data_IF_981017661043
#
_entry.id   IF_981017661043
#
_cell.length_a   1.000
_cell.length_b   1.000
_cell.length_c   1.000
_cell.angle_alpha   90.00
_cell.angle_beta   90.00
_cell.angle_gamma   90.00
#
_symmetry.space_group_name_H-M   'P 1'
#
loop_
_entity.id
_entity.type
_entity.pdbx_description
1 polymer ?
#
# COMPACT_ATOMS: atom_id res chain seq x y z
N UNK A 1 -30.78 -30.72 -25.56
CA UNK A 1 -30.71 -32.39 -25.02
C UNK A 1 -30.11 -32.70 -24.51
N UNK A 2 -28.82 -32.38 -23.81
CA UNK A 2 -28.02 -33.28 -22.63
C UNK A 2 -28.69 -32.72 -21.40
N UNK A 3 -29.46 -31.80 -21.05
CA UNK A 3 -30.14 -31.38 -19.60
C UNK A 3 -31.27 -32.41 -19.72
N UNK A 4 -31.48 -33.47 -20.76
CA UNK A 4 -32.85 -34.23 -20.72
C UNK A 4 -32.20 -35.83 -20.43
N UNK A 5 -30.92 -35.44 -20.36
CA UNK A 5 -30.75 -37.09 -20.14
C UNK A 5 -31.02 -38.22 -18.98
N UNK A 6 -31.41 -39.29 -19.28
CA UNK A 6 -31.89 -39.90 -17.58
C UNK A 6 -30.82 -40.67 -17.45
N UNK A 7 -30.17 -41.59 -18.20
CA UNK A 7 -29.57 -42.62 -17.99
C UNK A 7 -28.36 -42.16 -18.48
N UNK A 8 -26.71 -42.75 -17.69
CA UNK A 8 -25.87 -42.63 -17.50
C UNK A 8 -24.88 -43.69 -17.25
N UNK A 9 -23.70 -44.23 -18.13
CA UNK A 9 -22.84 -45.45 -17.63
C UNK A 9 -21.76 -44.66 -16.85
N UNK A 10 -21.57 -45.52 -16.14
CA UNK A 10 -20.00 -45.58 -15.09
C UNK A 10 -19.21 -45.83 -16.11
N UNK A 11 -17.75 -45.10 -16.66
CA UNK A 11 -16.73 -45.16 -17.24
C UNK A 11 -15.76 -45.63 -16.27
N UNK A 12 -15.07 -45.22 -15.42
CA UNK A 12 -14.07 -45.12 -13.93
C UNK A 12 -15.36 -44.57 -12.80
N UNK A 13 -14.26 -44.84 -11.80
CA UNK A 13 -14.27 -44.22 -10.39
C UNK A 13 -12.94 -44.13 -9.64
N UNK A 14 -12.15 -43.02 -9.75
CA UNK A 14 -10.74 -43.20 -9.43
C UNK A 14 -10.90 -42.82 -7.90
N UNK A 15 -10.27 -43.70 -7.11
CA UNK A 15 -9.94 -42.89 -5.80
C UNK A 15 -8.68 -42.31 -5.38
N UNK A 16 -8.55 -41.58 -4.33
CA UNK A 16 -7.20 -41.21 -4.36
C UNK A 16 -7.24 -40.21 -2.81
N UNK A 17 -6.27 -39.77 -1.91
CA UNK A 17 -6.04 -39.17 -0.72
C UNK A 17 -5.47 -37.83 -1.12
N UNK A 18 -6.05 -36.91 -0.38
CA UNK A 18 -5.26 -35.46 -0.71
C UNK A 18 -5.49 -35.37 0.87
N UNK A 19 -3.85 -34.89 1.31
CA UNK A 19 -3.62 -34.27 2.19
C UNK A 19 -3.37 -32.80 2.41
N UNK A 20 -3.81 -32.16 3.28
CA UNK A 20 -3.79 -30.34 3.05
C UNK A 20 -3.26 -30.11 4.61
N UNK A 21 -1.85 -29.65 4.45
CA UNK A 21 -0.98 -29.35 5.33
C UNK A 21 -1.35 -27.97 5.99
N UNK A 22 -1.02 -27.89 7.31
CA UNK A 22 -1.58 -26.65 7.95
C UNK A 22 -1.01 -25.24 8.05
N UNK A 23 -1.44 -24.28 7.84
CA UNK A 23 -0.63 -23.12 7.68
C UNK A 23 0.45 -22.61 8.71
N UNK A 24 1.51 -21.79 8.24
CA UNK A 24 2.44 -21.54 9.01
C UNK A 24 1.89 -20.64 9.76
N UNK A 25 2.75 -20.85 10.59
CA UNK A 25 3.05 -19.51 12.04
C UNK A 25 3.28 -18.55 11.60
N UNK A 26 2.56 -17.27 11.92
CA UNK A 26 2.07 -15.91 11.46
C UNK A 26 3.56 -14.80 10.93
N UNK A 27 4.22 -14.33 10.31
CA UNK A 27 4.64 -13.38 10.24
C UNK A 27 3.84 -12.29 9.87
N UNK A 28 4.89 -10.77 10.26
CA UNK A 28 3.77 -10.05 10.32
C UNK A 28 2.66 -9.86 9.06
N UNK A 29 3.24 -9.83 7.71
CA UNK A 29 2.54 -9.97 6.48
C UNK A 29 1.26 -11.01 6.90
N UNK A 30 1.76 -12.20 7.16
CA UNK A 30 0.21 -13.35 6.85
C UNK A 30 -0.44 -12.65 8.42
N UNK A 31 0.09 -12.06 9.55
CA UNK A 31 -0.88 -11.95 10.48
C UNK A 31 -1.80 -10.49 9.83
N UNK A 32 -1.39 -9.92 9.26
CA UNK A 32 -1.70 -8.53 8.83
C UNK A 32 -2.97 -9.03 8.09
N UNK A 33 -2.77 -9.92 6.81
CA UNK A 33 -3.94 -10.48 6.09
C UNK A 33 -5.14 -11.62 6.83
N UNK A 34 -4.94 -12.29 7.57
CA UNK A 34 -5.79 -13.05 8.94
C UNK A 34 -6.44 -11.86 9.53
N UNK A 35 -6.05 -11.44 10.01
CA UNK A 35 -6.65 -9.86 10.90
C UNK A 35 -7.71 -9.33 10.02
N UNK A 36 -7.11 -8.90 8.64
CA UNK A 36 -8.42 -8.18 7.90
C UNK A 36 -8.99 -9.12 7.53
N UNK A 37 -9.01 -10.85 7.27
CA UNK A 37 -10.18 -11.27 6.57
C UNK A 37 -10.88 -11.53 7.78
N UNK A 38 -10.72 -11.59 8.81
CA UNK A 38 -11.34 -12.43 9.87
C UNK A 38 -11.73 -11.97 11.21
N UNK A 39 -11.13 -10.85 11.30
CA UNK A 39 -11.14 -9.49 11.98
C UNK A 39 -12.06 -8.38 11.98
N UNK A 40 -11.64 -8.37 10.37
CA UNK A 40 -11.80 -6.86 9.44
C UNK A 40 -10.89 -5.64 10.05
N UNK A 41 -9.63 -5.83 11.07
CA UNK A 41 -8.46 -4.80 11.03
C UNK A 41 -7.89 -4.48 10.64
N UNK A 42 -8.19 -3.08 10.45
CA UNK A 42 -6.99 -2.82 9.34
C UNK A 42 -5.39 -2.80 9.91
N UNK A 43 -4.32 -2.78 8.43
CA UNK A 43 -2.86 -3.53 8.83
C UNK A 43 -2.30 -2.44 10.08
N UNK A 44 -2.80 -1.17 9.88
CA UNK A 44 -2.61 0.09 10.96
C UNK A 44 -2.85 -0.56 12.58
N UNK A 45 -4.34 -1.06 12.71
CA UNK A 45 -4.75 -1.49 14.25
C UNK A 45 -4.35 -2.50 14.43
N UNK A 46 -4.38 -3.81 13.26
CA UNK A 46 -3.50 -4.97 13.87
C UNK A 46 -2.33 -4.94 14.22
N UNK A 47 -1.16 -4.15 13.76
CA UNK A 47 0.36 -3.64 14.14
C UNK A 47 0.46 -2.97 15.45
N UNK A 48 -0.46 -1.72 15.95
CA UNK A 48 -1.02 -1.62 17.13
C UNK A 48 -1.50 -2.55 18.08
N UNK A 49 -2.38 -3.43 18.09
CA UNK A 49 -2.65 -4.37 18.89
C UNK A 49 -1.27 -4.98 19.48
N UNK A 50 -0.85 -5.57 17.98
CA UNK A 50 0.60 -6.70 18.16
C UNK A 50 1.42 -6.02 19.18
N UNK A 51 1.41 -4.60 18.75
CA UNK A 51 2.33 -3.79 19.85
C UNK A 51 2.18 -4.14 21.35
N UNK A 52 0.40 -3.92 21.39
CA UNK A 52 0.50 -3.81 23.10
C UNK A 52 0.61 -5.41 23.72
N UNK A 53 -0.11 -6.40 22.82
CA UNK A 53 0.35 -7.94 23.13
C UNK A 53 1.12 -7.94 23.39
N UNK A 54 2.66 -7.92 22.35
CA UNK A 54 3.80 -7.82 22.76
C UNK A 54 4.62 -6.76 24.18
N UNK A 55 4.34 -5.99 24.10
CA UNK A 55 4.45 -4.99 25.23
C UNK A 55 4.43 -5.61 26.70
N UNK A 56 3.09 -6.39 26.67
CA UNK A 56 2.50 -6.74 28.32
C UNK A 56 2.74 -8.19 27.87
N UNK A 57 4.32 -9.14 27.20
CA UNK A 57 4.54 -10.19 27.57
C UNK A 57 3.78 -11.32 26.72
N UNK A 58 2.71 -11.13 25.86
CA UNK A 58 2.00 -12.16 25.54
C UNK A 58 2.01 -12.58 24.35
N UNK A 59 2.56 -11.93 23.23
CA UNK A 59 3.30 -12.58 22.19
C UNK A 59 5.09 -12.94 21.96
N UNK A 60 5.62 -13.69 20.97
CA UNK A 60 6.71 -12.44 20.68
C UNK A 60 6.49 -11.47 19.61
N UNK A 61 8.16 -11.11 19.44
CA UNK A 61 8.03 -9.67 18.33
C UNK A 61 7.41 -9.65 17.46
N UNK A 62 6.24 -8.74 17.00
CA UNK A 62 5.06 -9.03 16.15
C UNK A 62 5.97 -8.40 14.54
N UNK A 63 7.20 -7.68 14.39
CA UNK A 63 7.93 -7.28 13.53
C UNK A 63 8.78 -8.88 12.79
N UNK A 64 8.71 -10.01 12.61
CA UNK A 64 9.08 -10.59 11.83
C UNK A 64 8.94 -11.36 10.17
N UNK A 65 9.66 -12.18 9.35
CA UNK A 65 9.34 -12.69 8.45
C UNK A 65 9.56 -13.80 8.44
N UNK A 66 10.17 -14.14 9.46
CA UNK A 66 10.36 -15.67 9.67
C UNK A 66 8.79 -16.50 9.93
N UNK A 67 8.88 -17.58 8.99
CA UNK A 67 7.67 -18.39 9.61
C UNK A 67 7.88 -19.88 10.51
N UNK A 68 9.44 -19.99 11.31
CA UNK A 68 9.69 -20.57 12.02
C UNK A 68 9.43 -20.39 13.54
N UNK A 69 9.50 -21.48 14.30
CA UNK A 69 9.48 -21.37 15.61
C UNK A 69 10.66 -22.05 16.29
N UNK A 70 11.04 -21.75 17.42
CA UNK A 70 11.73 -22.16 18.22
C UNK A 70 11.72 -23.38 18.80
N UNK A 71 12.84 -24.41 18.92
CA UNK A 71 12.87 -25.46 19.54
C UNK A 71 12.05 -25.81 20.83
N UNK A 72 12.55 -25.00 21.86
CA UNK A 72 11.41 -24.93 22.78
C UNK A 72 9.88 -24.44 22.84
N UNK A 73 9.61 -23.22 21.51
CA UNK A 73 8.45 -23.57 21.61
C UNK A 73 7.19 -24.42 20.55
N UNK A 74 8.33 -25.07 19.47
CA UNK A 74 7.73 -26.39 19.41
C UNK A 74 7.52 -27.86 20.13
N UNK A 75 8.55 -27.72 21.50
CA UNK A 75 8.04 -28.68 22.03
C UNK A 75 7.00 -28.43 23.12
N UNK A 76 6.73 -27.35 23.35
CA UNK A 76 5.25 -26.76 24.65
C UNK A 76 4.51 -27.15 24.04
N UNK A 77 4.22 -26.57 21.94
CA UNK A 77 3.07 -26.39 21.26
C UNK A 77 2.53 -27.89 21.19
N UNK A 78 3.98 -28.95 20.76
CA UNK A 78 3.29 -30.29 20.73
C UNK A 78 2.91 -31.10 22.03
N UNK A 79 3.74 -30.44 23.24
CA UNK A 79 3.72 -31.38 24.55
C UNK A 79 1.60 -31.08 24.63
N UNK A 80 1.51 -29.58 24.81
CA UNK A 80 0.03 -29.31 25.13
C UNK A 80 -1.20 -29.95 23.75
N UNK A 81 -0.50 -30.06 22.78
CA UNK A 81 -1.07 -30.56 21.72
C UNK A 81 -1.79 -32.03 22.26
N UNK A 82 -0.41 -32.95 22.32
CA UNK A 82 -0.62 -34.07 22.78
C UNK A 82 -1.72 -34.23 23.97
N UNK A 83 -1.13 -33.39 25.18
CA UNK A 83 -2.39 -33.33 26.17
C UNK A 83 -3.76 -33.05 26.11
N UNK A 84 -4.21 -31.97 24.56
CA UNK A 84 -5.67 -32.33 24.22
C UNK A 84 -5.85 -33.71 23.11
N UNK A 85 -5.23 -35.16 23.14
CA UNK A 85 -5.44 -35.52 22.18
C UNK A 85 -5.49 -35.19 21.17
N UNK A 86 -4.88 -34.05 20.29
CA UNK A 86 -4.92 -33.59 18.83
C UNK A 86 -3.66 -34.08 18.29
N UNK A 87 -4.25 -34.27 16.69
CA UNK A 87 -3.45 -35.54 16.20
C UNK A 87 -2.00 -34.70 15.69
N UNK A 88 -0.55 -35.10 16.46
CA UNK A 88 0.34 -34.62 15.79
C UNK A 88 1.30 -35.63 14.60
N UNK A 89 2.09 -34.62 13.68
CA UNK A 89 2.76 -34.92 12.80
C UNK A 89 3.95 -36.10 13.67
N UNK A 90 4.76 -37.44 13.29
CA UNK A 90 5.65 -37.76 13.52
C UNK A 90 7.16 -36.59 13.77
N UNK A 91 7.12 -36.16 13.26
CA UNK A 91 8.46 -34.76 13.13
C UNK A 91 7.68 -33.46 13.35
N UNK A 92 8.07 -32.69 14.32
CA UNK A 92 8.21 -30.95 14.08
C UNK A 92 7.86 -30.52 12.70
N UNK A 93 7.37 -29.31 12.99
CA UNK A 93 7.33 -29.10 11.22
C UNK A 93 8.11 -27.84 11.05
N UNK A 94 8.71 -27.60 10.03
CA UNK A 94 9.98 -26.92 9.83
C UNK A 94 9.46 -26.16 8.57
N UNK A 95 9.86 -24.90 8.50
CA UNK A 95 9.44 -24.00 6.86
C UNK A 95 10.78 -23.32 6.67
N UNK A 96 10.77 -23.71 4.69
CA UNK A 96 11.85 -23.08 4.45
C UNK A 96 11.80 -21.31 4.48
N UNK A 97 13.26 -20.62 5.27
CA UNK A 97 13.24 -19.30 5.50
C UNK A 97 13.25 -18.55 4.15
N UNK A 98 12.88 -17.01 3.96
CA UNK A 98 12.63 -16.63 2.72
C UNK A 98 14.49 -15.95 2.72
N UNK A 99 15.00 -16.19 1.02
CA UNK A 99 16.27 -15.93 1.36
C UNK A 99 16.39 -14.13 1.88
N UNK A 100 17.09 -14.45 2.60
CA UNK A 100 17.92 -12.82 3.15
C UNK A 100 17.12 -12.75 4.51
N UNK A 101 15.94 -13.53 5.03
CA UNK A 101 15.44 -13.59 6.51
C UNK A 101 16.49 -13.51 7.44
N UNK A 102 16.45 -12.57 8.31
CA UNK A 102 17.41 -13.16 9.69
C UNK A 102 16.79 -14.27 10.06
N UNK A 103 17.75 -14.79 10.48
CA UNK A 103 17.93 -16.40 11.27
C UNK A 103 17.45 -16.44 12.50
N UNK A 104 17.78 -15.25 13.26
CA UNK A 104 17.15 -14.74 14.45
C UNK A 104 16.00 -14.32 14.90
N UNK A 105 14.93 -14.14 13.86
CA UNK A 105 13.68 -14.16 13.84
C UNK A 105 12.94 -15.29 14.22
N UNK A 106 12.27 -15.17 15.60
CA UNK A 106 11.39 -15.96 15.40
C UNK A 106 10.00 -16.23 14.89
N UNK A 107 8.65 -16.50 14.47
CA UNK A 107 7.41 -16.59 14.23
C UNK A 107 6.83 -15.83 15.23
N UNK A 108 5.39 -14.91 14.90
CA UNK A 108 4.43 -14.20 15.95
C UNK A 108 3.51 -15.71 16.67
N UNK A 109 3.72 -15.82 17.63
CA UNK A 109 2.98 -16.85 18.80
C UNK A 109 2.80 -15.97 20.37
N UNK A 110 2.20 -16.83 21.09
CA UNK A 110 2.22 -16.74 22.58
C UNK A 110 3.22 -17.00 23.13
N UNK A 111 3.43 -15.84 24.06
CA UNK A 111 4.77 -16.61 24.88
C UNK A 111 4.52 -17.76 25.73
N UNK A 112 3.06 -18.00 26.41
CA UNK A 112 2.49 -18.70 27.29
C UNK A 112 0.83 -19.85 26.06
N UNK A 113 1.27 -20.53 25.80
CA UNK A 113 0.57 -21.43 24.99
C UNK A 113 -0.35 -21.64 25.78
N UNK A 114 -0.51 -22.11 26.80
CA UNK A 114 -1.86 -22.62 27.73
C UNK A 114 -2.67 -21.40 28.26
N UNK A 115 -2.57 -20.30 28.21
CA UNK A 115 -3.32 -18.58 28.20
C UNK A 115 -3.80 -19.11 26.98
N UNK A 116 -5.70 -19.00 26.91
CA UNK A 116 -6.64 -19.01 26.41
C UNK A 116 -7.28 -17.63 25.67
N UNK A 117 -6.86 -16.96 26.26
CA UNK A 117 -7.31 -15.65 25.95
C UNK A 117 -6.20 -14.66 26.61
N UNK A 118 -5.95 -13.23 26.46
CA UNK A 118 -4.52 -12.24 26.66
C UNK A 118 -4.86 -11.17 26.12
N UNK A 119 -4.58 -10.24 26.80
CA UNK A 119 -4.78 -8.80 26.20
C UNK A 119 -5.99 -8.04 27.21
N UNK A 120 -5.83 -6.12 27.51
CA UNK A 120 -6.86 -6.02 27.68
C UNK A 120 -8.15 -5.79 27.56
N UNK A 121 -8.05 -5.53 25.47
CA UNK A 121 -9.07 -5.17 25.27
C UNK A 121 -9.65 -6.46 24.19
N UNK A 122 -11.00 -5.98 23.79
CA UNK A 122 -11.77 -7.61 22.94
C UNK A 122 -11.39 -7.82 22.25
N UNK A 123 -10.37 -6.35 20.96
CA UNK A 123 -9.61 -6.10 20.02
C UNK A 123 -8.17 -7.13 20.12
N UNK A 124 -7.69 -6.78 21.08
CA UNK A 124 -6.21 -7.61 21.65
C UNK A 124 -6.65 -8.83 21.98
N UNK A 125 -8.02 -9.67 22.68
CA UNK A 125 -8.10 -10.65 22.73
C UNK A 125 -8.75 -11.69 21.22
N UNK A 126 -9.19 -11.36 20.39
CA UNK A 126 -9.56 -11.71 19.53
C UNK A 126 -8.16 -11.69 18.35
N UNK A 127 -7.15 -10.36 18.27
CA UNK A 127 -6.30 -10.99 17.89
C UNK A 127 -5.32 -11.86 18.58
N UNK A 128 -5.02 -12.35 19.66
CA UNK A 128 -4.48 -13.10 20.63
C UNK A 128 -5.23 -14.45 20.03
N UNK A 129 -6.43 -14.73 20.23
CA UNK A 129 -6.83 -15.83 19.70
C UNK A 129 -6.61 -16.42 18.33
N UNK A 130 -6.27 -15.59 17.59
CA UNK A 130 -5.81 -15.74 16.29
C UNK A 130 -4.90 -15.87 15.88
N UNK A 131 -3.68 -15.08 16.42
CA UNK A 131 -2.12 -15.83 16.64
C UNK A 131 -1.91 -16.92 17.53
N UNK A 132 -2.69 -17.45 18.26
CA UNK A 132 -2.58 -18.90 19.22
C UNK A 132 -3.40 -20.28 18.58
N UNK A 133 -4.47 -19.65 18.01
CA UNK A 133 -5.10 -21.09 16.80
C UNK A 133 -3.86 -21.07 15.96
N UNK A 134 -3.35 -20.53 15.33
CA UNK A 134 -2.44 -20.31 14.10
C UNK A 134 -1.17 -21.00 14.22
N UNK A 135 -0.81 -20.58 15.66
CA UNK A 135 0.36 -21.40 16.44
C UNK A 135 0.30 -22.66 16.52
N UNK A 136 -0.78 -22.90 17.32
CA UNK A 136 -1.20 -24.54 17.75
C UNK A 136 -1.25 -25.05 16.29
N UNK A 137 -1.98 -25.04 15.23
CA UNK A 137 -2.32 -25.89 13.87
C UNK A 137 -1.30 -25.97 13.10
N UNK A 138 -0.18 -24.56 13.10
CA UNK A 138 1.17 -25.14 12.94
C UNK A 138 1.62 -26.17 12.57
N UNK A 139 2.03 -26.85 14.25
CA UNK A 139 2.24 -28.29 14.27
C UNK A 139 1.64 -29.43 14.52
N UNK A 140 0.28 -29.20 14.05
CA UNK A 140 -0.35 -30.78 14.37
C UNK A 140 -0.51 -31.34 12.42
N UNK A 141 -0.75 -32.46 12.47
CA UNK A 141 -1.00 -33.12 11.52
C UNK A 141 -1.76 -32.79 9.98
N UNK A 142 -1.48 -32.99 9.07
CA UNK A 142 -2.42 -32.94 7.97
C UNK A 142 -3.99 -33.22 8.36
N UNK A 143 -4.86 -32.33 7.69
CA UNK A 143 -6.51 -32.97 7.39
C UNK A 143 -5.76 -33.91 5.95
N UNK A 144 -6.70 -34.91 6.25
CA UNK A 144 -6.88 -36.13 4.95
C UNK A 144 -8.08 -35.97 4.33
N UNK A 145 -8.36 -35.65 3.17
CA UNK A 145 -9.50 -35.96 2.70
C UNK A 145 -9.60 -37.32 1.44
N UNK A 146 -10.68 -37.80 1.49
CA UNK A 146 -10.97 -39.14 0.45
C UNK A 146 -11.24 -38.16 -0.90
N UNK A 147 -10.32 -38.08 -2.09
CA UNK A 147 -11.17 -37.62 -3.31
C UNK A 147 -11.37 -38.95 -4.35
N UNK A 148 -12.73 -38.62 -4.94
CA UNK A 148 -13.22 -39.82 -6.16
C UNK A 148 -13.59 -38.23 -7.13
N UNK A 149 -12.95 -38.83 -8.23
CA UNK A 149 -13.12 -38.73 -9.96
C UNK A 149 -13.79 -39.40 -9.89
N UNK A 150 -15.69 -39.46 -10.66
CA UNK A 150 -16.24 -40.58 -10.99
C UNK A 150 -16.03 -39.96 -13.06
N UNK A 151 -16.34 -40.61 -13.31
CA UNK A 151 -16.32 -40.23 -15.12
C UNK A 151 -17.70 -41.27 -15.60
N UNK A 152 -18.25 -40.66 -16.32
CA UNK A 152 -19.38 -41.12 -16.54
C UNK A 152 -19.87 -40.69 -18.14
N UNK A 153 -20.34 -41.70 -19.08
CA UNK A 153 -20.48 -41.18 -20.28
C UNK A 153 -22.60 -41.66 -20.47
N UNK A 154 -22.85 -40.74 -21.78
CA UNK A 154 -24.11 -40.93 -22.42
C UNK A 154 -24.53 -40.57 -23.96
N UNK A 155 -24.84 -41.55 -24.53
CA UNK A 155 -25.54 -41.22 -26.02
C UNK A 155 -26.53 -39.88 -26.05
N UNK A 156 -25.60 -38.91 -27.02
CA UNK A 156 -26.35 -38.24 -27.08
C UNK A 156 -26.67 -38.01 -28.34
N UNK A 157 -28.04 -38.51 -29.35
CA UNK A 157 -27.96 -38.13 -30.84
C UNK A 157 -26.99 -38.68 -31.56
N UNK A 158 -26.36 -40.26 -30.68
CA UNK A 158 -25.61 -41.28 -31.70
C UNK A 158 -24.33 -40.90 -31.26
N UNK A 159 -24.18 -39.97 -30.49
CA UNK A 159 -22.29 -39.41 -29.71
C UNK A 159 -22.19 -39.51 -28.27
N UNK A 160 -21.24 -39.93 -28.11
CA UNK A 160 -20.98 -40.59 -26.68
C UNK A 160 -20.56 -38.72 -26.11
N UNK A 161 -21.34 -38.31 -25.18
CA UNK A 161 -20.63 -37.75 -24.24
C UNK A 161 -20.23 -38.09 -22.77
N UNK A 162 -19.28 -36.85 -22.65
CA UNK A 162 -18.40 -37.82 -21.22
C UNK A 162 -18.60 -36.63 -19.88
N UNK A 163 -19.29 -36.79 -18.86
CA UNK A 163 -19.63 -35.98 -17.51
C UNK A 163 -18.49 -36.22 -16.85
N UNK A 164 -17.54 -35.55 -15.67
CA UNK A 164 -17.34 -35.74 -14.71
C UNK A 164 -18.09 -35.42 -13.33
N UNK A 165 -17.73 -36.06 -12.58
CA UNK A 165 -18.36 -35.56 -11.16
C UNK A 165 -16.78 -35.70 -10.03
N UNK A 166 -16.67 -34.58 -9.56
CA UNK A 166 -15.43 -34.95 -8.72
C UNK A 166 -15.70 -34.21 -7.14
N UNK A 167 -15.45 -34.70 -6.31
CA UNK A 167 -16.39 -34.67 -4.99
C UNK A 167 -14.47 -34.92 -3.80
N UNK A 168 -14.76 -34.27 -2.76
CA UNK A 168 -13.85 -34.78 -1.65
C UNK A 168 -14.67 -34.87 -0.19
N UNK A 169 -14.47 -35.88 1.19
CA UNK A 169 -14.76 -36.18 2.25
C UNK A 169 -13.63 -36.00 3.02
N UNK A 170 -14.08 -35.09 3.82
CA UNK A 170 -12.77 -35.12 5.28
C UNK A 170 -13.06 -36.80 5.76
N UNK A 171 -11.71 -37.23 5.44
CA UNK A 171 -11.48 -38.55 6.86
C UNK A 171 -10.71 -38.38 7.84
N UNK A 172 -9.81 -37.47 7.98
CA UNK A 172 -9.34 -37.24 9.06
C UNK A 172 -9.05 -35.28 9.08
N UNK A 173 -9.61 -34.95 10.43
CA UNK A 173 -9.71 -33.53 11.04
C UNK A 173 -8.03 -32.84 10.73
N UNK A 174 -7.05 -33.61 11.37
CA UNK A 174 -5.82 -32.84 11.55
C UNK A 174 -5.71 -31.31 12.18
N UNK A 175 -4.97 -30.41 11.59
CA UNK A 175 -5.30 -29.30 12.46
C UNK A 175 -6.78 -28.58 12.29
N UNK A 176 -7.25 -29.25 11.46
CA UNK A 176 -8.67 -28.44 11.62
C UNK A 176 -9.58 -28.63 12.29
N UNK A 177 -9.26 -29.79 13.18
CA UNK A 177 -9.79 -30.32 14.90
C UNK A 177 -10.05 -28.71 15.72
N UNK A 178 -9.20 -27.71 15.60
CA UNK A 178 -8.87 -26.08 16.19
C UNK A 178 -9.84 -25.23 15.14
N UNK A 179 -10.17 -25.45 14.16
CA UNK A 179 -11.03 -24.37 13.16
C UNK A 179 -12.58 -24.79 13.97
N UNK A 180 -12.85 -26.06 14.14
CA UNK A 180 -14.60 -26.31 14.43
C UNK A 180 -14.46 -25.59 15.97
N UNK A 181 -13.98 -25.62 16.74
CA UNK A 181 -14.18 -24.96 18.24
C UNK A 181 -14.12 -22.94 17.93
N UNK A 182 -13.80 -22.54 16.59
CA UNK A 182 -12.86 -20.93 16.48
C UNK A 182 -14.13 -20.43 15.03
N UNK A 183 -15.12 -19.57 15.77
CA UNK A 183 -15.96 -18.73 14.33
C UNK A 183 -14.81 -18.14 13.37
N UNK A 184 -14.16 -17.13 14.05
CA UNK A 184 -12.84 -16.42 13.84
C UNK A 184 -12.02 -16.76 12.54
N UNK A 185 -11.88 -17.84 12.35
CA UNK A 185 -11.01 -18.51 11.95
C UNK A 185 -11.52 -18.95 10.79
N UNK A 186 -12.70 -19.32 10.36
CA UNK A 186 -13.30 -20.16 9.13
C UNK A 186 -13.10 -19.27 7.68
N UNK A 187 -12.27 -18.31 8.17
CA UNK A 187 -12.37 -16.95 6.15
C UNK A 187 -11.28 -17.55 5.43
N UNK A 188 -10.22 -18.19 6.73
CA UNK A 188 -8.81 -18.44 5.82
C UNK A 188 -8.71 -19.51 5.13
N UNK A 189 -9.53 -20.16 5.17
CA UNK A 189 -10.10 -21.44 4.19
C UNK A 189 -10.75 -21.33 3.19
N UNK A 190 -10.31 -21.46 2.24
CA UNK A 190 -10.63 -21.66 0.87
C UNK A 190 -11.19 -23.51 0.65
N UNK A 191 -12.30 -23.61 1.71
CA UNK A 191 -12.47 -25.20 1.08
C UNK A 191 -13.25 -24.99 0.28
N UNK A 192 -13.35 -25.68 -0.92
CA UNK A 192 -14.33 -26.13 -1.24
C UNK A 192 -15.11 -27.22 -0.60
N UNK A 193 -16.35 -26.43 -0.61
CA UNK A 193 -17.65 -27.51 0.30
C UNK A 193 -17.47 -28.95 0.11
N UNK A 194 -17.44 -29.85 0.82
CA UNK A 194 -17.89 -31.13 0.90
C UNK A 194 -18.90 -31.45 -0.21
N UNK A 195 -18.20 -32.07 -1.26
CA UNK A 195 -19.18 -32.44 -2.07
C UNK A 195 -19.12 -34.24 -2.70
N UNK A 196 -19.71 -34.65 -1.39
CA UNK A 196 -19.33 -35.83 -1.59
C UNK A 196 -19.68 -36.86 -2.81
N UNK A 197 -18.78 -37.67 -3.67
CA UNK A 197 -19.27 -38.61 -4.98
C UNK A 197 -19.21 -40.04 -4.44
N UNK A 198 -20.26 -40.75 -4.78
CA UNK A 198 -20.42 -41.92 -3.88
C UNK A 198 -19.39 -42.81 -4.92
N UNK A 199 -18.98 -44.08 -4.31
CA UNK A 199 -18.07 -44.91 -4.80
C UNK A 199 -19.16 -45.75 -5.88
N UNK A 200 -18.49 -45.63 -6.78
CA UNK A 200 -20.04 -46.57 -7.65
C UNK A 200 -18.94 -47.76 -8.87
N UNK A 201 -19.08 -48.47 -9.37
CA UNK A 201 -18.25 -49.61 -9.99
C UNK A 201 -18.54 -49.06 -11.45
N UNK A 202 -17.39 -49.28 -12.03
CA UNK A 202 -17.59 -49.22 -13.81
C UNK A 202 -18.89 -50.18 -14.55
N UNK A 203 -19.38 -49.50 -15.21
CA UNK A 203 -20.61 -50.52 -15.91
C UNK A 203 -21.45 -50.25 -15.19
N UNK A 204 -21.70 -49.45 -13.79
CA UNK A 204 -23.08 -49.51 -13.66
C UNK A 204 -24.20 -48.18 -14.12
N UNK A 205 -25.02 -48.09 -14.28
CA UNK A 205 -26.11 -47.12 -14.66
C UNK A 205 -26.14 -46.63 -13.76
N UNK A 206 -26.65 -44.92 -13.67
CA UNK A 206 -27.17 -44.19 -13.12
C UNK A 206 -28.12 -43.15 -13.49
N UNK A 207 -29.43 -42.71 -12.65
CA UNK A 207 -29.91 -42.13 -13.36
C UNK A 207 -29.99 -40.95 -13.12
N UNK A 208 -29.75 -39.63 -14.07
CA UNK A 208 -29.97 -38.17 -14.02
C UNK A 208 -31.28 -38.12 -13.35
N UNK A 209 -31.72 -37.04 -12.54
CA UNK A 209 -32.48 -36.72 -11.62
C UNK A 209 -32.77 -35.62 -12.35
N UNK A 210 -32.14 -34.19 -12.79
CA UNK A 210 -32.29 -33.28 -13.70
C UNK A 210 -31.03 -32.99 -13.85
N UNK A 211 -31.26 -32.10 -15.11
CA UNK A 211 -29.91 -31.39 -15.53
C UNK A 211 -29.99 -30.01 -15.91
N UNK A 212 -29.09 -29.10 -16.22
CA UNK A 212 -29.19 -27.38 -16.21
C UNK A 212 -27.91 -27.24 -17.82
N UNK A 213 -27.98 -26.37 -17.81
CA UNK A 213 -26.85 -25.89 -18.86
C UNK A 213 -26.96 -24.49 -17.60
N UNK A 214 -25.75 -24.03 -17.70
CA UNK A 214 -24.99 -23.27 -16.70
C UNK A 214 -23.75 -21.61 -17.46
N UNK A 215 -24.41 -20.39 -17.87
CA UNK A 215 -23.78 -19.74 -18.67
C UNK A 215 -23.15 -19.29 -17.86
N UNK A 216 -21.61 -19.73 -17.91
CA UNK A 216 -20.74 -18.91 -16.94
C UNK A 216 -19.90 -17.89 -17.82
N UNK A 217 -19.70 -16.51 -17.40
CA UNK A 217 -18.88 -15.47 -17.85
C UNK A 217 -17.40 -15.30 -17.08
N UNK A 218 -16.24 -15.34 -17.93
CA UNK A 218 -14.99 -15.04 -17.18
C UNK A 218 -15.32 -13.56 -16.15
N UNK A 219 -14.88 -13.90 -15.96
CA UNK A 219 -14.69 -12.07 -14.99
C UNK A 219 -13.63 -11.32 -14.89
N UNK A 220 -13.29 -10.22 -14.98
CA UNK A 220 -11.78 -9.80 -14.74
C UNK A 220 -11.44 -9.87 -13.39
N UNK A 221 -9.79 -10.21 -13.52
CA UNK A 221 -9.70 -9.94 -11.68
C UNK A 221 -10.00 -9.09 -10.76
N UNK A 222 -10.55 -9.74 -9.84
CA UNK A 222 -10.94 -8.66 -8.63
C UNK A 222 -9.88 -7.47 -8.23
N UNK A 223 -10.57 -6.31 -7.81
CA UNK A 223 -9.71 -5.15 -7.00
C UNK A 223 -9.16 -5.87 -5.48
N UNK A 224 -7.83 -5.32 -5.51
CA UNK A 224 -7.41 -5.60 -4.21
C UNK A 224 -8.27 -5.21 -2.80
N UNK A 225 -8.12 -6.03 -2.35
CA UNK A 225 -8.58 -5.75 -0.42
C UNK A 225 -7.07 -5.45 0.59
N UNK A 226 -7.38 -4.96 1.32
CA UNK A 226 -6.16 -4.77 2.32
C UNK A 226 -4.86 -5.54 2.52
N UNK A 227 -5.35 -7.04 2.62
CA UNK A 227 -5.23 -8.11 2.75
C UNK A 227 -4.14 -8.75 1.57
N UNK A 228 -5.08 -8.58 0.38
CA UNK A 228 -4.43 -8.94 -0.90
C UNK A 228 -3.35 -7.73 -0.99
N UNK A 229 -4.00 -6.61 -1.14
CA UNK A 229 -2.63 -5.63 -0.97
C UNK A 229 -1.06 -6.15 -0.53
N UNK A 230 -1.29 -6.45 1.12
CA UNK A 230 -0.25 -6.64 1.45
C UNK A 230 0.81 -7.99 0.73
N UNK A 231 -0.45 -9.17 0.69
CA UNK A 231 0.54 -10.30 0.12
C UNK A 231 1.12 -10.09 -1.67
N UNK A 232 0.56 -8.60 -1.85
CA UNK A 232 0.96 -8.32 -3.43
C UNK A 232 2.64 -7.36 -3.04
N UNK A 233 2.36 -6.57 -2.54
CA UNK A 233 3.71 -6.06 -1.57
C UNK A 233 4.63 -7.14 -1.38
N UNK A 234 4.47 -7.65 -0.26
CA UNK A 234 5.26 -9.05 -0.13
C UNK A 234 6.08 -9.73 -1.19
N UNK A 235 4.94 -10.56 -2.13
CA UNK A 235 5.17 -10.80 -3.33
C UNK A 235 6.47 -10.51 -4.39
N UNK A 236 5.99 -9.14 -4.25
CA UNK A 236 7.16 -8.45 -5.04
C UNK A 236 8.16 -7.54 -4.78
N UNK A 237 8.37 -8.35 -2.82
CA UNK A 237 9.23 -7.29 -2.59
C UNK A 237 9.54 -6.10 -1.89
N UNK A 238 8.19 -5.07 -2.22
CA UNK A 238 8.08 -3.95 -1.86
C UNK A 238 7.65 -4.15 -0.48
N UNK A 239 8.56 -3.03 0.46
CA UNK A 239 8.38 -3.60 1.70
C UNK A 239 8.98 -4.11 2.86
N UNK A 240 8.69 -4.00 3.83
CA UNK A 240 9.20 -5.08 5.01
C UNK A 240 8.26 -5.28 6.24
N UNK A 241 8.82 -5.66 6.98
CA UNK A 241 7.67 -5.94 8.26
C UNK A 241 7.29 -4.83 9.12
N UNK A 242 8.52 -4.06 9.02
CA UNK A 242 7.84 -2.71 9.74
C UNK A 242 7.15 -1.36 8.34
N UNK A 243 7.04 -1.51 7.73
CA UNK A 243 6.82 -0.66 6.83
C UNK A 243 5.35 -0.72 5.84
N UNK A 244 4.58 -1.97 5.73
CA UNK A 244 3.26 -2.60 4.87
C UNK A 244 2.64 -1.74 5.81
N UNK A 245 2.10 -1.97 6.77
CA UNK A 245 1.20 -0.89 7.42
C UNK A 245 1.14 0.28 6.91
N UNK A 246 2.32 1.04 7.49
CA UNK A 246 2.84 2.86 7.21
C UNK A 246 2.24 3.05 5.66
N UNK A 247 2.37 2.10 4.07
CA UNK A 247 2.44 2.06 2.80
C UNK A 247 0.92 2.11 3.02
N UNK A 248 0.19 1.19 3.37
CA UNK A 248 -1.52 1.34 2.57
C UNK A 248 -1.90 2.66 4.35
N UNK A 249 -2.07 2.61 5.11
CA UNK A 249 -2.05 3.98 5.83
C UNK A 249 -1.63 5.37 5.23
N UNK A 250 -0.81 5.17 4.23
CA UNK A 250 -0.03 6.56 4.16
C UNK A 250 -1.01 6.59 2.43
N UNK A 251 -1.40 5.57 1.83
CA UNK A 251 -1.83 6.04 0.24
C UNK A 251 -3.69 6.59 1.04
N UNK A 252 -3.56 5.47 1.92
CA UNK A 252 -5.49 6.11 2.39
C UNK A 252 -5.35 6.94 2.72
N UNK A 253 -4.33 7.85 3.71
CA UNK A 253 -4.38 8.85 4.20
C UNK A 253 -3.99 10.16 3.13
N UNK A 254 -3.87 9.89 2.36
CA UNK A 254 -3.59 11.39 1.11
C UNK A 254 -5.03 10.73 -0.34
N UNK A 255 -5.23 10.17 0.47
CA UNK A 255 -6.79 9.90 -0.85
C UNK A 255 -6.02 9.64 -2.23
N UNK A 256 -5.09 8.86 -2.25
CA UNK A 256 -4.77 8.35 -3.82
C UNK A 256 -6.07 6.90 -4.09
N UNK A 257 -5.92 6.35 -2.80
CA UNK A 257 -7.22 4.68 -2.58
C UNK A 257 -8.11 5.40 -1.70
N UNK A 258 -9.27 4.69 -1.95
CA UNK A 258 -10.73 5.04 -1.43
C UNK A 258 -10.86 3.01 -1.49
N UNK A 259 -11.56 3.30 0.64
CA UNK A 259 -12.03 1.66 0.20
C UNK A 259 -13.47 2.11 -0.10
N UNK A 260 -14.31 0.91 -0.70
CA UNK A 260 -15.48 0.29 -0.87
C UNK A 260 -15.71 -1.21 -1.13
N UNK A 261 -16.40 -1.44 -0.34
CA UNK A 261 -17.08 -2.52 0.06
C UNK A 261 -16.07 -3.35 0.51
N UNK A 262 -14.89 -2.73 0.78
CA UNK A 262 -13.65 -4.10 1.28
C UNK A 262 -12.71 -4.16 0.07
N UNK A 263 -12.67 -3.44 -1.40
CA UNK A 263 -12.17 -3.31 -2.48
C UNK A 263 -11.67 -1.86 -2.77
N UNK A 264 -10.22 -2.26 -2.88
CA UNK A 264 -9.38 -0.55 -3.01
C UNK A 264 -9.49 0.31 -4.28
N UNK A 265 -10.21 1.06 -4.22
CA UNK A 265 -10.32 1.78 -5.71
C UNK A 265 -9.56 3.21 -5.59
N UNK A 266 -8.56 3.21 -6.49
CA UNK A 266 -8.39 4.49 -7.11
C UNK A 266 -8.79 5.79 -6.85
N UNK A 267 -8.53 7.15 -7.12
CA UNK A 267 -8.92 7.77 -7.02
C UNK A 267 -9.21 8.89 -7.55
N UNK A 268 -9.61 9.87 -8.33
CA UNK A 268 -9.25 10.82 -9.40
C UNK A 268 -7.65 11.29 -9.11
N UNK A 269 -7.98 11.60 -8.02
CA UNK A 269 -5.94 12.60 -7.38
C UNK A 269 -5.30 11.15 -7.14
N UNK A 270 -5.72 10.18 -6.74
CA UNK A 270 -4.22 9.22 -7.16
C UNK A 270 -3.80 8.70 -8.61
N UNK A 271 -4.75 8.71 -9.82
CA UNK A 271 -4.13 8.13 -11.07
C UNK A 271 -3.84 10.17 -11.20
N UNK A 272 -3.97 10.91 -10.94
CA UNK A 272 -3.26 12.03 -11.48
C UNK A 272 -1.97 12.34 -11.28
N UNK A 273 -1.78 11.78 -9.92
CA UNK A 273 -0.19 11.24 -8.98
C UNK A 273 0.88 10.66 -10.01
N UNK A 274 0.28 9.43 -10.46
CA UNK A 274 1.02 8.26 -10.74
C UNK A 274 1.13 8.59 -12.39
N UNK A 275 -0.06 8.78 -13.24
CA UNK A 275 -0.35 10.12 -14.37
C UNK A 275 1.05 10.97 -14.84
N UNK A 276 1.17 11.42 -13.35
CA UNK A 276 1.92 12.93 -13.67
C UNK A 276 3.95 12.15 -13.49
N UNK A 277 4.16 11.54 -12.75
CA UNK A 277 5.20 10.85 -12.11
C UNK A 277 5.86 9.48 -12.94
N UNK A 278 4.77 8.53 -14.07
CA UNK A 278 5.03 7.05 -13.90
C UNK A 278 5.93 7.14 -15.16
N UNK A 279 6.50 8.35 -15.84
CA UNK A 279 7.36 8.42 -17.15
C UNK A 279 8.48 9.45 -16.43
N UNK A 280 8.31 10.24 -15.49
CA UNK A 280 9.56 10.66 -15.18
C UNK A 280 10.78 10.04 -13.99
N UNK A 281 10.00 9.70 -13.31
CA UNK A 281 10.42 9.33 -11.80
C UNK A 281 10.38 7.82 -11.69
N UNK A 282 12.07 6.91 -11.70
CA UNK A 282 11.86 6.19 -11.25
C UNK A 282 11.77 5.12 -10.14
N UNK A 283 11.09 6.08 -9.36
CA UNK A 283 10.62 5.45 -7.90
C UNK A 283 9.08 5.25 -7.84
N UNK A 284 8.81 5.81 -8.69
CA UNK A 284 7.16 5.15 -8.94
C UNK A 284 7.16 4.04 -9.66
N UNK A 285 8.52 3.17 -10.21
CA UNK A 285 8.80 1.42 -10.68
C UNK A 285 8.93 0.72 -9.54
N UNK A 286 8.14 -0.56 -9.21
CA UNK A 286 8.09 -1.57 -8.36
C UNK A 286 9.55 -2.04 -8.33
N UNK A 287 10.51 -2.37 -9.54
CA UNK A 287 11.81 -2.55 -9.49
C UNK A 287 12.46 -1.79 -8.68
N UNK A 288 12.48 -0.26 -8.96
CA UNK A 288 13.03 0.27 -8.11
C UNK A 288 13.48 0.35 -6.54
N UNK A 289 11.94 0.13 -6.25
CA UNK A 289 11.93 0.13 -4.80
C UNK A 289 12.33 -1.40 -4.36
N UNK A 290 11.87 -2.34 -5.14
CA UNK A 290 12.60 -3.60 -4.80
C UNK A 290 14.18 -3.62 -4.83
N UNK A 291 14.64 -2.90 -5.76
CA UNK A 291 16.24 -3.07 -5.59
C UNK A 291 16.94 -2.06 -4.41
N UNK A 292 16.46 -0.91 -3.68
CA UNK A 292 16.43 -0.07 -2.88
C UNK A 292 16.46 -1.19 -1.45
N UNK A 293 15.11 -1.87 -1.44
CA UNK A 293 15.12 -2.65 -0.12
C UNK A 293 15.90 -3.96 -0.11
N UNK A 294 16.51 -4.15 -1.39
CA UNK A 294 17.85 -5.20 -1.30
C UNK A 294 19.05 -4.37 -0.84
N UNK A 295 18.98 -3.90 -1.33
CA UNK A 295 20.04 -2.26 -0.93
C UNK A 295 20.46 -1.97 0.40
N UNK A 296 19.59 -1.82 1.09
CA UNK A 296 19.32 -1.53 2.17
C UNK A 296 20.01 -2.64 3.26
N UNK A 297 19.32 -4.21 2.80
CA UNK A 297 19.54 -5.45 3.14
C UNK A 297 20.94 -5.85 2.92
N UNK A 298 21.26 -5.45 1.65
CA UNK A 298 23.01 -5.20 1.54
C UNK A 298 24.33 -4.29 2.39
N UNK A 299 23.39 -3.53 2.64
CA UNK A 299 24.17 -2.42 3.86
C UNK A 299 23.84 -3.19 5.62
N UNK A 300 23.25 -3.48 5.49
CA UNK A 300 22.77 -4.42 6.68
C UNK A 300 23.61 -5.53 7.06
N UNK A 301 23.61 -6.33 5.57
CA UNK A 301 24.99 -7.52 6.00
C UNK A 301 26.30 -7.37 5.23
N UNK A 302 26.91 -6.34 5.27
CA UNK A 302 28.07 -5.43 4.88
C UNK A 302 28.47 -5.75 3.92
N UNK A 303 27.63 -6.00 2.73
CA UNK A 303 28.08 -6.31 1.11
C UNK A 303 28.73 -5.22 0.61
N UNK A 304 27.66 -4.00 1.25
CA UNK A 304 27.68 -3.00 0.33
C UNK A 304 28.10 -1.71 1.13
N UNK A 305 28.11 -0.20 1.18
CA UNK A 305 28.08 0.67 2.11
C UNK A 305 27.61 1.86 1.72
N UNK A 306 26.63 2.30 2.72
CA UNK A 306 25.57 3.45 2.76
C UNK A 306 25.87 4.64 1.83
N UNK A 307 26.98 5.16 1.99
CA UNK A 307 27.59 6.58 1.24
C UNK A 307 27.26 6.03 -0.27
N UNK A 308 27.61 4.75 -0.93
CA UNK A 308 27.12 4.71 -2.33
C UNK A 308 26.12 4.44 -2.25
N UNK A 309 25.29 3.51 -1.53
CA UNK A 309 23.47 3.43 -2.35
C UNK A 309 23.09 4.64 -1.81
N UNK A 310 23.46 5.76 -0.97
CA UNK A 310 22.79 7.41 -1.41
C UNK A 310 23.42 7.83 -1.81
N UNK A 311 24.45 8.32 -2.73
CA UNK A 311 24.86 9.07 -3.74
C UNK A 311 24.56 8.45 -5.20
N UNK A 312 24.32 6.83 -5.00
CA UNK A 312 23.06 6.67 -5.95
C UNK A 312 22.06 6.98 -6.37
N UNK A 313 21.45 6.60 -5.44
CA UNK A 313 19.92 6.99 -5.34
C UNK A 313 19.62 8.12 -5.43
N UNK A 314 20.65 9.27 -5.19
CA UNK A 314 20.29 10.79 -4.69
C UNK A 314 20.95 11.43 -6.58
N UNK A 315 22.10 10.92 -6.82
CA UNK A 315 22.36 11.28 -8.49
C UNK A 315 21.67 11.07 -9.13
N UNK A 316 20.61 10.04 -9.39
CA UNK A 316 19.77 9.50 -10.37
C UNK A 316 18.66 9.89 -10.05
N UNK A 317 17.68 10.61 -8.50
CA UNK A 317 16.54 11.59 -8.53
C UNK A 317 17.15 12.78 -8.74
N UNK A 318 18.16 13.53 -8.46
CA UNK A 318 18.55 14.59 -9.33
C UNK A 318 18.55 14.78 -10.39
N UNK A 319 19.19 13.86 -11.55
CA UNK A 319 18.88 13.84 -12.61
C UNK A 319 17.49 13.42 -13.48
N UNK A 320 16.44 13.06 -12.53
CA UNK A 320 15.62 12.97 -13.22
C UNK A 320 14.91 14.11 -12.80
N UNK A 321 14.55 14.62 -11.44
CA UNK A 321 14.15 16.28 -11.28
C UNK A 321 14.84 17.24 -12.37
N UNK A 322 15.88 16.88 -12.79
CA UNK A 322 16.55 18.06 -13.79
C UNK A 322 15.97 17.76 -15.00
N UNK A 323 15.53 16.83 -15.47
CA UNK A 323 14.64 16.29 -16.43
C UNK A 323 13.17 16.71 -16.76
N UNK A 324 12.68 16.42 -15.64
CA UNK A 324 11.75 16.75 -15.32
C UNK A 324 11.03 18.40 -15.60
N UNK A 325 12.00 19.13 -14.22
CA UNK A 325 11.61 20.40 -14.55
C UNK A 325 12.29 20.88 -16.02
N UNK A 326 13.39 20.90 -16.64
CA UNK A 326 13.56 21.13 -17.86
C UNK A 326 12.14 20.57 -19.31
N UNK A 327 11.73 19.53 -18.76
CA UNK A 327 10.46 19.40 -19.93
C UNK A 327 9.31 19.91 -19.35
N UNK A 328 9.11 20.39 -18.07
CA UNK A 328 7.78 20.95 -17.97
C UNK A 328 8.09 22.86 -17.17
N UNK A 329 9.26 23.21 -17.46
CA UNK A 329 9.38 24.52 -17.24
C UNK A 329 8.89 25.48 -18.36
N UNK A 330 8.28 26.55 -17.22
CA UNK A 330 7.66 27.80 -18.38
C UNK A 330 8.65 28.45 -18.94
N UNK A 331 9.10 28.79 -20.13
CA UNK A 331 10.21 29.57 -20.28
C UNK A 331 10.13 30.80 -20.25
N UNK A 332 11.02 31.58 -19.98
CA UNK A 332 11.13 33.28 -19.47
C UNK A 332 10.60 33.32 -21.11
N UNK A 333 9.69 34.81 -21.38
CA UNK A 333 8.88 34.99 -22.66
C UNK A 333 10.24 35.87 -23.10
N UNK A 334 11.27 36.51 -22.19
CA UNK A 334 11.91 37.35 -22.54
C UNK A 334 13.36 36.91 -23.09
N UNK A 335 14.06 35.90 -22.20
CA UNK A 335 14.81 35.53 -22.43
C UNK A 335 15.27 33.85 -22.78
N UNK A 336 14.12 33.17 -23.09
CA UNK A 336 14.01 31.83 -22.81
C UNK A 336 14.49 30.95 -21.91
N UNK A 337 14.78 31.73 -20.80
CA UNK A 337 15.38 30.77 -19.61
C UNK A 337 14.56 29.77 -19.07
N UNK A 338 14.94 28.52 -18.72
CA UNK A 338 13.89 27.91 -18.09
C UNK A 338 13.95 27.87 -16.50
N UNK A 339 14.52 28.83 -16.18
CA UNK A 339 14.82 29.02 -14.72
C UNK A 339 13.46 29.80 -14.62
N UNK A 340 12.54 30.14 -14.96
CA UNK A 340 11.32 30.97 -14.84
C UNK A 340 10.47 30.67 -13.58
N UNK A 341 10.43 31.85 -12.49
CA UNK A 341 9.81 31.18 -11.27
C UNK A 341 8.45 31.72 -11.26
N UNK A 342 7.52 30.89 -10.21
CA UNK A 342 6.23 31.35 -9.93
C UNK A 342 6.07 31.84 -8.41
N UNK A 343 6.54 32.62 -8.68
CA UNK A 343 6.24 33.48 -6.86
C UNK A 343 4.88 33.58 -6.30
N UNK A 344 4.10 33.30 -5.20
CA UNK A 344 3.03 33.52 -4.91
C UNK A 344 3.35 33.62 -3.28
N UNK A 345 2.39 34.57 -2.83
CA UNK A 345 2.22 35.28 -1.46
C UNK A 345 0.66 35.60 -1.15
N UNK A 346 0.48 34.81 -0.55
CA UNK A 346 -1.51 35.01 0.04
C UNK A 346 -1.28 36.54 0.86
N UNK A 347 -2.41 36.93 0.55
CA UNK A 347 -2.83 38.34 1.85
C UNK A 347 -2.82 37.95 2.88
N UNK A 348 -1.99 38.84 3.36
CA UNK A 348 -2.13 38.82 5.02
C UNK A 348 -2.99 39.92 5.56
N UNK A 349 -3.54 39.95 6.68
CA UNK A 349 -4.12 41.54 7.79
C UNK A 349 -3.07 42.45 7.23
N UNK A 350 -2.10 42.14 7.41
CA UNK A 350 -0.96 43.49 7.06
C UNK A 350 -0.12 43.02 5.90
N UNK A 351 -0.34 42.80 4.68
CA UNK A 351 1.00 42.64 4.02
C UNK A 351 -0.04 42.26 2.85
N UNK A 352 -0.32 42.86 1.58
CA UNK A 352 -1.00 42.73 0.25
C UNK A 352 0.56 41.40 -0.53
N UNK A 353 -0.56 40.58 -0.73
CA UNK A 353 0.01 39.64 -1.91
C UNK A 353 0.38 39.39 -2.56
N UNK A 354 1.18 38.81 -3.51
CA UNK A 354 1.60 39.04 -4.98
C UNK A 354 1.60 37.63 -5.38
N UNK A 355 1.44 37.75 -6.73
CA UNK A 355 1.35 36.62 -7.72
C UNK A 355 1.76 37.37 -9.08
N UNK A 356 2.92 36.62 -9.03
CA UNK A 356 3.68 36.58 -10.30
C UNK A 356 4.70 35.98 -10.84
N UNK A 357 5.34 35.87 -11.68
CA UNK A 357 6.54 34.73 -12.70
C UNK A 357 8.04 35.84 -12.55
N UNK A 358 8.92 35.53 -12.54
CA UNK A 358 10.06 36.26 -12.32
C UNK A 358 11.41 35.40 -12.46
N UNK A 359 11.83 36.04 -13.73
CA UNK A 359 13.05 35.10 -14.02
C UNK A 359 14.80 35.66 -13.58
N UNK A 360 15.44 34.56 -12.88
CA UNK A 360 16.72 35.43 -12.11
C UNK A 360 17.61 35.32 -13.40
N UNK A 361 17.48 34.79 -14.81
CA UNK A 361 18.87 35.36 -15.43
C UNK A 361 18.72 36.32 -16.24
N UNK A 362 17.62 37.19 -16.22
CA UNK A 362 17.21 38.20 -17.00
C UNK A 362 16.41 39.66 -16.39
N UNK A 363 16.51 38.61 -15.18
CA UNK A 363 15.73 40.00 -13.68
C UNK A 363 14.24 40.29 -14.27
N UNK A 364 13.51 40.04 -15.18
CA UNK A 364 12.08 40.48 -16.14
C UNK A 364 11.12 39.94 -15.09
N UNK A 365 10.10 40.42 -14.63
CA UNK A 365 8.88 39.67 -14.12
C UNK A 365 8.02 39.64 -14.90
N UNK A 366 6.58 39.16 -14.29
CA UNK A 366 5.82 38.62 -15.48
C UNK A 366 4.60 38.76 -14.59
N UNK A 367 2.93 39.34 -14.90
CA UNK A 367 1.90 39.38 -13.93
C UNK A 367 1.74 37.32 -13.94
N UNK A 368 0.73 37.12 -12.85
CA UNK A 368 0.33 35.25 -13.26
C UNK A 368 -0.96 35.83 -14.27
N UNK A 369 -1.10 35.48 -15.03
CA UNK A 369 -2.54 34.87 -15.92
C UNK A 369 -3.11 33.80 -16.23
N UNK A 370 -3.94 33.24 -15.38
CA UNK A 370 -4.24 31.61 -15.75
C UNK A 370 -2.98 30.61 -15.87
N UNK A 371 -2.09 31.03 -14.63
CA UNK A 371 -1.21 30.02 -14.79
C UNK A 371 -0.11 29.93 -15.40
N UNK A 372 0.14 31.24 -16.31
CA UNK A 372 1.27 31.25 -17.29
C UNK A 372 1.74 33.00 -17.41
N UNK A 373 2.99 33.15 -17.53
CA UNK A 373 3.53 34.28 -17.77
C UNK A 373 2.93 35.36 -18.32
N UNK A 374 1.88 36.41 -18.15
CA UNK A 374 1.44 37.07 -18.94
C UNK A 374 2.31 38.49 -19.62
N UNK A 375 1.57 39.13 -20.11
CA UNK A 375 2.75 40.29 -20.69
C UNK A 375 3.45 41.16 -19.99
N UNK A 376 4.70 41.82 -20.14
CA UNK A 376 5.80 42.28 -19.16
C UNK A 376 4.98 43.94 -19.20
N UNK A 377 4.61 44.42 -18.26
CA UNK A 377 4.02 45.65 -17.46
C UNK A 377 5.59 46.33 -17.40
N UNK A 378 5.43 47.48 -18.72
CA UNK A 378 6.29 47.93 -18.54
C UNK A 378 6.37 49.02 -17.37
N UNK A 379 6.77 48.62 -16.39
CA UNK A 379 6.89 49.85 -15.21
C UNK A 379 7.21 50.98 -15.57
N UNK A 380 6.31 52.06 -16.01
CA UNK A 380 7.18 53.24 -16.29
C UNK A 380 8.07 53.78 -15.53
N UNK A 381 9.39 54.19 -15.65
CA UNK A 381 10.69 54.20 -14.61
C UNK A 381 10.00 55.63 -14.25
N UNK A 382 10.00 56.10 -12.54
CA UNK A 382 9.40 57.22 -11.85
C UNK A 382 10.79 58.18 -12.96
N UNK A 383 9.51 59.43 -12.81
CA UNK A 383 10.47 60.41 -13.61
C UNK A 383 11.29 61.14 -12.39
N UNK A 384 12.46 61.48 -12.68
CA UNK A 384 13.48 61.86 -11.82
C UNK A 384 13.07 63.50 -11.80
N UNK A 385 12.91 64.01 -11.11
CA UNK A 385 12.73 65.56 -10.70
C UNK A 385 13.86 66.19 -11.02
N UNK A 386 14.42 67.16 -11.37
CA UNK A 386 15.36 68.51 -11.05
C UNK A 386 16.03 68.15 -9.55
N UNK A 387 14.99 67.97 -8.49
CA UNK A 387 15.13 68.93 -7.36
C UNK A 387 16.46 67.13 -6.93
N UNK A 388 17.02 67.93 -6.16
CA UNK A 388 18.09 67.12 -5.31
C UNK A 388 18.05 66.87 -3.69
N UNK A 389 18.02 65.85 -3.44
CA UNK A 389 18.13 65.20 -1.63
C UNK A 389 18.65 65.98 -1.09
N UNK A 390 18.32 66.69 0.07
CA UNK A 390 19.38 67.31 0.64
C UNK A 390 20.47 66.39 1.51
N UNK A 391 19.87 64.87 1.91
CA UNK A 391 20.39 63.76 2.98
C UNK A 391 21.86 63.61 1.84
N UNK A 392 20.85 63.04 0.46
CA UNK A 392 21.99 62.40 -0.21
C UNK A 392 22.66 62.55 -1.26
N UNK A 393 22.07 64.01 -1.42
CA UNK A 393 22.33 64.26 -3.01
C UNK A 393 21.67 63.75 -4.45
N UNK A 394 20.87 62.75 -4.26
CA UNK A 394 20.21 62.20 -5.23
C UNK A 394 19.11 62.64 -5.85
N UNK A 395 18.79 62.64 -7.40
CA UNK A 395 17.35 63.31 -7.37
C UNK A 395 16.05 62.84 -6.64
N UNK A 396 14.93 63.61 -6.53
CA UNK A 396 13.23 63.43 -6.23
C UNK A 396 13.09 62.99 -6.76
N UNK A 397 11.64 62.03 -6.72
CA UNK A 397 10.77 61.74 -7.29
C UNK A 397 9.10 62.05 -6.98
N UNK A 398 8.76 62.77 -7.52
CA UNK A 398 7.33 62.87 -7.14
C UNK A 398 6.42 62.08 -7.37
N UNK A 399 5.71 61.64 -6.16
CA UNK A 399 4.57 60.54 -5.85
C UNK A 399 3.52 61.31 -5.56
N UNK A 400 2.50 60.87 -6.19
CA UNK A 400 1.38 61.53 -5.89
C UNK A 400 0.17 60.06 -6.19
N UNK A 401 -1.12 59.81 -5.35
CA UNK A 401 -1.66 59.04 -5.54
C UNK A 401 -2.38 59.05 -4.23
N UNK A 402 -3.62 58.07 -4.03
CA UNK A 402 -4.37 57.91 -3.00
C UNK A 402 -4.34 56.91 -2.35
N UNK A 403 -3.79 56.47 -0.97
CA UNK A 403 -3.61 56.00 -0.38
C UNK A 403 -4.86 54.87 0.27
N UNK A 404 -4.90 53.63 0.38
CA UNK A 404 -6.16 52.74 0.68
C UNK A 404 -6.97 52.69 1.54
N UNK A 405 -6.82 53.95 2.32
CA UNK A 405 -8.04 54.46 3.01
C UNK A 405 -8.38 55.75 2.30
N UNK A 406 -8.11 55.72 1.35
CA UNK A 406 -9.16 56.86 0.46
C UNK A 406 -8.55 58.40 0.35
N UNK A 407 -7.06 58.52 1.09
CA UNK A 407 -6.57 59.65 1.52
C UNK A 407 -5.60 60.36 0.27
N UNK A 408 -5.79 61.06 -0.14
CA UNK A 408 -4.77 61.57 -1.02
C UNK A 408 -3.42 61.89 -0.85
N UNK A 409 -1.96 61.47 -1.49
CA UNK A 409 -1.13 62.08 -1.29
C UNK A 409 -0.16 62.53 -2.29
N UNK A 410 0.48 63.07 -2.03
CA UNK A 410 1.41 64.36 -2.72
C UNK A 410 2.74 64.69 -2.18
N UNK A 411 3.87 63.80 -2.84
CA UNK A 411 5.41 63.98 -1.78
C UNK A 411 6.71 63.87 -2.39
N UNK A 412 7.59 64.46 -2.63
CA UNK A 412 9.00 64.26 -3.36
C UNK A 412 9.62 63.28 -1.86
N UNK A 413 10.20 62.02 -2.80
CA UNK A 413 10.57 61.23 -2.42
C UNK A 413 12.32 60.63 -2.70
N UNK A 414 13.17 60.78 -1.85
CA UNK A 414 14.78 60.20 -2.54
C UNK A 414 14.40 59.32 -3.46
N UNK A 415 15.44 59.51 -4.70
CA UNK A 415 15.51 58.20 -5.09
C UNK A 415 16.62 56.84 -5.01
N UNK A 416 17.28 57.24 -3.77
CA UNK A 416 17.64 56.76 -3.17
C UNK A 416 17.12 55.10 -2.27
N UNK A 417 16.30 55.27 -2.08
CA UNK A 417 15.23 54.48 -1.52
C UNK A 417 15.48 53.12 -1.73
N UNK A 418 15.90 52.11 -1.07
CA UNK A 418 15.29 52.01 0.50
C UNK A 418 16.79 52.86 1.62
N UNK A 419 17.98 53.24 1.17
CA UNK A 419 19.15 53.32 1.52
C UNK A 419 19.00 55.13 2.09
N UNK A 420 18.17 56.00 1.51
CA UNK A 420 18.04 57.38 1.94
C UNK A 420 16.30 57.15 2.09
N UNK A 421 15.73 57.47 3.23
CA UNK A 421 14.19 57.62 3.80
C UNK A 421 13.60 58.93 3.53
N UNK A 422 14.78 60.07 2.90
CA UNK A 422 14.06 61.24 3.03
C UNK A 422 13.09 61.47 2.07
N UNK A 423 11.46 62.27 2.58
CA UNK A 423 10.44 62.81 1.69
C UNK A 423 10.47 64.04 2.40
N UNK A 424 9.76 64.61 1.30
CA UNK A 424 9.95 66.07 1.18
C UNK A 424 8.40 66.72 0.74
N UNK A 425 7.71 67.39 1.26
CA UNK A 425 6.33 68.22 1.17
C UNK A 425 6.19 68.75 -0.15
N UNK A 426 5.47 68.91 -1.08
CA UNK A 426 4.74 69.56 -1.76
C UNK A 426 4.11 70.98 -1.29
N UNK A 427 4.67 72.23 -2.16
CA UNK A 427 4.30 73.40 -1.93
C UNK A 427 4.59 73.92 -2.86
N UNK A 428 3.63 74.76 -3.81
CA UNK A 428 4.26 75.62 -5.28
C UNK A 428 4.24 74.09 -6.21
N UNK A 429 3.75 73.04 -6.14
CA UNK A 429 4.76 71.78 -6.85
C UNK A 429 6.39 71.95 -7.28
N UNK A 430 7.26 72.43 -5.83
CA UNK A 430 8.30 72.33 -5.64
C UNK A 430 8.74 71.71 -4.07
N UNK A 431 9.61 70.35 -3.76
CA UNK A 431 9.75 69.76 -2.36
C UNK A 431 10.20 70.75 -1.68
N UNK A 432 9.59 70.57 -0.43
CA UNK A 432 9.50 71.65 0.76
C UNK A 432 10.18 71.11 1.96
#
# INVERSE_FOLDING_TARGET
>A
KMAGLRSLEILDCEESEARVAPPTPFTTSSLQQAASNALKFKPKQTMSLAQALYEQGHITYMRTDSPNLSQEAVAVIRAYADGQGWPLPDKPRTWKAKDGAQEAHEAIRPTHIEEEDAGETADEKALYRLIRVRALASQLADSVYAVRLLRLSADVDGKQATFEAKGRTLQEQGWKVLLAADEATKDDAEDEPDNPVPALQSGAQVTALSGRVLTKKTKPPTRYTLASLVRELENRGIGRPSTFAAILDTIQTREYIKEEKRYLVPTPLGVQVVDALVNAFSFVDYAFTKEMEQALDDIASGKTKYQQVVATAFNRLMDEVTRFDSAHAVLCPECQSPKLRHIVKEDTKNVRGYDFFACPDCEATFPNVDGKPGPKQDRKKPELSEYKCGECGKPLIRRMGTTQNGKPYDFFGCSGFPKCKAKYEVKDSKPV
#
